data_IF_866176507095
#
_entry.id   IF_866176507095
#
_cell.length_a   1.000
_cell.length_b   1.000
_cell.length_c   1.000
_cell.angle_alpha   90.00
_cell.angle_beta   90.00
_cell.angle_gamma   90.00
#
_symmetry.space_group_name_H-M   'P 1'
#
loop_
_entity.id
_entity.type
_entity.pdbx_description
1 polymer ?
#
# COMPACT_ATOMS: atom_id res chain seq x y z
N UNK A 1 24.49 0.78 -3.61
CA UNK A 1 24.33 2.09 -2.82
C UNK A 1 22.99 2.13 -2.25
N UNK A 2 22.18 1.74 -2.37
CA UNK A 2 21.54 1.36 -0.86
C UNK A 2 22.02 0.79 0.33
N UNK A 3 22.20 -0.14 0.68
CA UNK A 3 23.03 -0.29 1.75
C UNK A 3 23.87 0.49 2.54
N UNK A 4 24.66 1.50 1.75
CA UNK A 4 25.29 2.80 2.82
C UNK A 4 24.51 3.75 2.86
N UNK A 5 22.77 3.85 1.85
CA UNK A 5 21.72 4.55 2.36
C UNK A 5 20.97 4.34 3.91
N UNK A 6 20.55 3.12 4.13
CA UNK A 6 20.29 2.44 4.86
C UNK A 6 21.07 2.37 6.02
N UNK A 7 22.58 2.38 5.93
CA UNK A 7 23.61 2.06 7.26
C UNK A 7 23.54 4.00 7.86
N UNK A 8 23.64 4.63 6.57
CA UNK A 8 23.23 6.09 7.05
C UNK A 8 21.98 6.76 7.58
N UNK A 9 21.07 6.09 6.91
CA UNK A 9 19.14 6.54 7.90
C UNK A 9 19.79 5.64 9.07
N UNK A 10 19.92 4.27 9.42
CA UNK A 10 20.39 3.23 10.50
C UNK A 10 20.59 4.71 11.78
N UNK A 11 22.06 5.33 11.35
CA UNK A 11 23.04 5.91 12.17
C UNK A 11 22.24 7.78 12.58
N UNK A 12 21.66 7.93 11.34
CA UNK A 12 20.63 9.39 11.99
C UNK A 12 19.54 8.83 13.21
N UNK A 13 19.13 7.88 12.67
CA UNK A 13 17.87 7.37 13.87
C UNK A 13 18.63 7.45 14.97
N UNK A 14 19.98 6.57 15.30
CA UNK A 14 20.18 6.48 16.24
C UNK A 14 20.65 7.35 17.40
N UNK A 15 21.50 8.56 16.63
CA UNK A 15 21.77 9.79 16.68
C UNK A 15 20.90 10.74 17.03
N UNK A 16 19.03 10.60 16.99
CA UNK A 16 17.93 11.41 16.94
C UNK A 16 18.03 12.41 15.62
N UNK A 17 18.85 12.51 14.73
CA UNK A 17 18.69 13.21 13.70
C UNK A 17 17.46 12.94 12.78
N UNK A 18 17.50 11.46 12.58
CA UNK A 18 16.32 10.96 11.51
C UNK A 18 15.33 10.59 12.54
N UNK A 19 14.28 10.97 12.91
CA UNK A 19 13.11 10.33 14.19
C UNK A 19 12.18 9.41 12.62
N UNK A 20 11.99 8.36 13.16
CA UNK A 20 10.89 7.41 12.71
C UNK A 20 9.77 8.15 13.02
N UNK A 21 9.52 8.32 14.34
CA UNK A 21 8.15 9.01 15.16
C UNK A 21 8.67 10.43 14.81
N UNK A 22 8.43 10.93 13.48
CA UNK A 22 8.41 12.44 13.33
C UNK A 22 6.73 12.66 14.46
N UNK A 23 7.46 13.47 15.44
CA UNK A 23 5.93 14.05 15.85
C UNK A 23 5.53 15.22 14.65
N UNK A 24 4.08 14.96 14.67
CA UNK A 24 3.57 15.89 13.36
C UNK A 24 3.07 16.81 13.96
N UNK A 25 3.70 17.85 15.34
CA UNK A 25 3.37 18.34 16.13
C UNK A 25 3.28 19.63 14.98
N UNK A 26 2.03 20.18 15.17
CA UNK A 26 1.31 21.47 13.94
C UNK A 26 0.65 20.84 13.04
N UNK A 27 0.54 19.53 12.75
CA UNK A 27 -0.03 19.02 11.71
C UNK A 27 -1.66 19.90 11.77
N UNK A 28 -1.80 20.43 10.34
CA UNK A 28 -3.37 21.02 10.91
C UNK A 28 -4.19 19.43 9.59
N UNK A 29 -5.33 19.12 10.79
CA UNK A 29 -5.84 18.59 9.80
C UNK A 29 -6.69 18.69 8.60
N UNK A 30 -6.93 17.23 7.69
CA UNK A 30 -7.28 18.05 6.13
C UNK A 30 -8.43 17.24 5.86
N UNK A 31 -9.13 17.52 5.09
CA UNK A 31 -10.22 17.15 4.52
C UNK A 31 -10.11 16.70 3.34
N UNK A 32 -10.28 15.28 2.39
CA UNK A 32 -9.86 15.61 0.86
C UNK A 32 -11.57 15.85 0.59
N UNK A 33 -11.32 16.23 -1.18
CA UNK A 33 -12.28 16.59 -1.76
C UNK A 33 -12.77 14.94 -1.79
N UNK A 34 -14.55 14.95 -2.47
CA UNK A 34 -15.46 14.02 -2.85
C UNK A 34 -14.93 13.79 -3.97
N UNK A 35 -15.01 12.30 -4.47
CA UNK A 35 -14.86 11.79 -5.86
C UNK A 35 -15.91 12.46 -6.46
N UNK A 36 -16.26 13.23 -7.64
CA UNK A 36 -17.45 12.89 -8.30
C UNK A 36 -17.65 11.77 -9.12
N UNK A 37 -16.60 11.89 -9.57
CA UNK A 37 -16.74 10.31 -11.15
C UNK A 37 -16.31 8.86 -10.00
N UNK A 38 -16.92 8.10 -9.84
CA UNK A 38 -16.31 7.22 -9.06
C UNK A 38 -15.66 5.98 -9.84
N UNK A 39 -14.76 6.32 -10.52
CA UNK A 39 -13.88 5.74 -11.49
C UNK A 39 -12.94 5.10 -10.18
N UNK A 40 -12.54 3.67 -10.78
CA UNK A 40 -11.46 3.37 -9.50
C UNK A 40 -10.76 2.79 -10.75
N UNK A 41 -8.68 3.59 -10.68
CA UNK A 41 -7.91 2.87 -11.47
C UNK A 41 -6.93 2.22 -10.48
N UNK A 42 -6.93 0.75 -10.80
CA UNK A 42 -6.34 -0.89 -10.37
C UNK A 42 -5.24 -0.48 -10.57
N UNK A 43 -4.11 -0.74 -9.70
CA UNK A 43 -2.97 -1.40 -9.87
C UNK A 43 -2.63 -2.89 -9.45
N UNK A 44 -2.61 -3.90 -10.31
CA UNK A 44 -2.50 -4.79 -9.40
C UNK A 44 -0.47 -5.57 -9.85
N UNK A 45 0.17 -5.35 -8.91
CA UNK A 45 1.72 -5.61 -8.96
C UNK A 45 1.94 -7.12 -9.07
N UNK A 46 2.79 -7.42 -10.04
CA UNK A 46 3.32 -9.28 -9.69
C UNK A 46 4.87 -8.92 -9.78
N UNK A 47 5.21 -10.27 -9.61
CA UNK A 47 6.74 -10.55 -9.83
C UNK A 47 6.15 -12.42 -10.87
N UNK A 48 7.12 -11.66 -12.26
CA UNK A 48 6.64 -12.45 -12.99
C UNK A 48 7.41 -14.11 -13.01
N UNK A 49 8.35 -14.57 -11.98
CA UNK A 49 8.35 -15.61 -11.58
C UNK A 49 7.19 -16.35 -10.61
N UNK A 50 6.16 -15.94 -9.91
CA UNK A 50 5.38 -16.22 -9.60
C UNK A 50 4.24 -17.07 -10.09
N UNK A 51 3.83 -18.65 -9.95
CA UNK A 51 2.26 -19.04 -10.48
C UNK A 51 1.53 -17.86 -10.39
N UNK A 52 0.58 -18.31 -11.03
CA UNK A 52 -0.89 -17.55 -10.82
C UNK A 52 -1.76 -17.59 -9.41
N UNK A 53 -1.83 -18.58 -9.29
CA UNK A 53 -2.35 -18.97 -8.05
C UNK A 53 -1.14 -19.92 -6.95
N UNK A 54 -1.28 -19.83 -6.06
CA UNK A 54 0.25 -19.78 -4.58
C UNK A 54 -0.81 -19.80 -3.20
N UNK A 55 -0.29 -20.40 -2.50
CA UNK A 55 -0.05 -20.63 -1.10
C UNK A 55 1.07 -19.85 -0.36
N UNK A 56 0.81 -18.86 0.09
CA UNK A 56 1.72 -18.16 1.22
C UNK A 56 1.57 -18.39 3.02
N UNK A 57 2.72 -18.36 3.07
CA UNK A 57 2.66 -18.38 4.92
C UNK A 57 3.14 -17.04 5.35
N UNK A 58 3.19 -16.71 6.17
CA UNK A 58 3.51 -16.04 7.22
C UNK A 58 4.19 -16.40 8.64
N UNK A 59 5.17 -17.14 9.02
CA UNK A 59 5.50 -17.59 9.92
C UNK A 59 5.46 -19.07 10.75
N UNK A 60 5.77 -19.84 10.94
CA UNK A 60 4.92 -21.30 11.31
C UNK A 60 4.16 -20.93 12.63
N UNK A 61 3.57 -19.96 12.47
CA UNK A 61 1.96 -20.42 13.85
C UNK A 61 1.25 -19.30 12.87
N UNK A 62 1.35 -18.84 11.61
CA UNK A 62 0.15 -18.55 10.98
C UNK A 62 -0.10 -19.00 9.89
N UNK A 63 -1.55 -19.03 9.78
CA UNK A 63 -2.16 -19.86 8.60
C UNK A 63 -1.85 -19.34 7.25
N UNK A 64 -1.84 -20.59 6.66
CA UNK A 64 -0.97 -20.00 4.75
C UNK A 64 -2.75 -19.85 4.53
N UNK A 65 -2.23 -18.96 3.66
CA UNK A 65 -4.01 -18.59 2.71
C UNK A 65 -3.13 -18.49 1.06
N UNK A 66 -3.84 -18.36 0.20
CA UNK A 66 -4.36 -19.03 -0.90
C UNK A 66 -4.20 -17.60 -1.22
N UNK A 67 -3.41 -17.17 -2.63
CA UNK A 67 -3.71 -15.73 -3.50
C UNK A 67 -2.71 -15.90 -4.60
N UNK A 68 -2.72 -15.13 -5.39
CA UNK A 68 -2.31 -14.79 -6.81
C UNK A 68 -3.04 -14.25 -7.41
N UNK A 69 -2.07 -13.82 -9.01
CA UNK A 69 -3.09 -12.77 -10.01
C UNK A 69 -4.28 -13.20 -10.66
N UNK A 70 -4.11 -14.39 -10.48
CA UNK A 70 -6.13 -15.02 -10.75
C UNK A 70 -6.85 -14.52 -9.97
N UNK A 71 -6.97 -14.67 -8.71
CA UNK A 71 -7.71 -14.09 -7.69
C UNK A 71 -7.97 -12.85 -7.90
N UNK A 72 -6.63 -12.22 -7.88
CA UNK A 72 -6.74 -10.33 -8.05
C UNK A 72 -7.69 -9.73 -9.51
N UNK A 73 -7.46 -10.78 -10.68
CA UNK A 73 -7.90 -10.41 -12.05
C UNK A 73 -9.51 -10.63 -11.76
N UNK A 74 -9.93 -11.76 -11.58
CA UNK A 74 -11.46 -12.04 -10.69
C UNK A 74 -11.75 -11.11 -10.53
N UNK A 75 -11.70 -10.37 -9.75
CA UNK A 75 -12.20 -9.25 -8.66
C UNK A 75 -12.61 -8.26 -9.06
N UNK A 76 -11.89 -8.13 -10.60
CA UNK A 76 -12.20 -6.73 -11.25
C UNK A 76 -12.36 -6.59 -12.93
N UNK A 77 -12.49 -7.52 -13.22
CA UNK A 77 -12.64 -7.63 -14.96
C UNK A 77 -13.85 -7.99 -15.19
N UNK A 78 -14.92 -7.85 -14.12
CA UNK A 78 -16.55 -7.59 -14.55
C UNK A 78 -16.77 -5.86 -14.41
N UNK A 79 -16.42 -5.29 -13.60
CA UNK A 79 -16.35 -4.15 -13.10
C UNK A 79 -16.03 -3.30 -14.56
N UNK A 80 -17.19 -2.17 -14.73
CA UNK A 80 -17.27 -1.38 -15.65
C UNK A 80 -16.70 0.12 -15.30
N UNK A 81 -16.62 0.69 -13.65
CA UNK A 81 -16.04 1.55 -13.47
C UNK A 81 -14.91 1.92 -12.66
N UNK A 82 -14.26 0.39 -13.24
CA UNK A 82 -12.40 0.15 -12.96
C UNK A 82 -11.78 -0.03 -14.08
N UNK A 83 -10.64 0.66 -14.09
CA UNK A 83 -9.75 0.24 -15.24
C UNK A 83 -8.14 -0.35 -14.23
N UNK A 84 -8.37 -1.93 -15.09
CA UNK A 84 -7.38 -2.68 -14.63
C UNK A 84 -5.95 -2.11 -15.43
N UNK A 85 -5.18 -2.25 -14.43
CA UNK A 85 -3.45 -2.16 -14.46
C UNK A 85 -3.19 -3.14 -13.98
N UNK A 86 -2.19 -4.16 -14.74
CA UNK A 86 -1.30 -5.15 -14.38
C UNK A 86 -0.18 -4.45 -14.45
N UNK A 87 0.95 -4.25 -13.70
CA UNK A 87 2.39 -4.00 -13.43
C UNK A 87 2.76 -5.21 -12.86
N UNK A 88 3.81 -5.62 -13.89
CA UNK A 88 4.68 -7.14 -13.52
C UNK A 88 6.36 -6.47 -13.57
N UNK A 89 7.00 -6.68 -12.49
CA UNK A 89 8.27 -7.43 -12.49
C UNK A 89 9.15 -8.66 -13.34
N UNK A 90 10.25 -8.51 -13.94
CA UNK A 90 10.81 -9.69 -14.66
C UNK A 90 10.02 -10.73 -15.49
N UNK A 91 8.87 -9.48 -16.11
CA UNK A 91 7.75 -10.87 -17.02
C UNK A 91 8.44 -11.29 -17.83
N UNK A 92 9.50 -11.52 -18.31
CA UNK A 92 10.03 -12.57 -19.07
C UNK A 92 10.17 -13.58 -18.39
N UNK A 93 9.83 -13.98 -17.12
CA UNK A 93 9.56 -14.87 -16.45
C UNK A 93 8.55 -15.77 -16.31
N UNK A 94 7.12 -15.22 -16.85
CA UNK A 94 6.09 -15.52 -16.93
C UNK A 94 5.10 -15.83 -18.51
N UNK A 95 4.61 -17.29 -17.88
CA UNK A 95 4.20 -17.72 -19.61
C UNK A 95 2.67 -17.33 -19.62
N UNK A 96 2.27 -16.63 -18.71
CA UNK A 96 0.78 -16.24 -19.14
C UNK A 96 0.20 -14.80 -19.33
N UNK A 97 1.71 -13.97 -19.94
CA UNK A 97 1.53 -12.95 -20.06
C UNK A 97 0.08 -12.59 -21.15
N UNK A 98 0.20 -13.33 -22.50
CA UNK A 98 -1.01 -13.13 -23.46
C UNK A 98 -2.21 -13.42 -22.64
N UNK A 99 -2.72 -14.36 -21.61
CA UNK A 99 -4.09 -14.70 -21.16
C UNK A 99 -3.90 -13.09 -20.12
N UNK A 100 -2.90 -12.82 -19.69
CA UNK A 100 -2.89 -11.74 -18.39
C UNK A 100 -3.19 -10.40 -19.36
N UNK A 101 -2.87 -10.21 -20.29
CA UNK A 101 -2.63 -8.80 -21.00
C UNK A 101 -4.47 -9.13 -21.52
N UNK A 102 -4.84 -10.03 -21.88
CA UNK A 102 -6.52 -9.98 -22.41
C UNK A 102 -7.73 -9.85 -21.31
N UNK A 103 -7.04 -10.00 -20.02
CA UNK A 103 -7.74 -9.57 -18.57
C UNK A 103 -7.93 -8.42 -18.00
N UNK A 104 -6.55 -7.50 -18.58
CA UNK A 104 -6.49 -5.88 -17.86
C UNK A 104 -6.48 -4.74 -19.06
N UNK A 105 -7.09 -4.00 -18.87
CA UNK A 105 -7.23 -2.62 -19.52
C UNK A 105 -5.93 -2.09 -20.29
N UNK A 106 -4.67 -2.01 -18.69
CA UNK A 106 -3.46 -2.03 -19.29
C UNK A 106 -2.15 -2.90 -18.65
N UNK A 107 -0.92 -3.41 -19.56
CA UNK A 107 -0.13 -3.98 -18.91
C UNK A 107 0.99 -3.53 -18.90
N UNK A 108 1.91 -3.11 -17.91
CA UNK A 108 3.36 -2.68 -17.81
C UNK A 108 4.42 -3.83 -17.67
N UNK A 109 5.56 -3.69 -17.96
CA UNK A 109 6.48 -4.81 -17.87
C UNK A 109 7.68 -3.44 -16.78
N UNK A 110 7.94 -3.59 -15.76
CA UNK A 110 8.95 -3.23 -14.81
C UNK A 110 10.31 -3.74 -14.43
N UNK A 111 11.58 -2.50 -14.21
CA UNK A 111 12.45 -3.69 -14.04
C UNK A 111 12.11 -3.98 -12.17
N UNK A 112 12.75 -5.27 -11.97
CA UNK A 112 12.44 -5.82 -10.74
C UNK A 112 13.69 -5.03 -9.40
N UNK A 113 13.07 -3.72 -9.37
CA UNK A 113 14.07 -3.09 -8.53
C UNK A 113 12.79 -1.91 -8.14
N UNK A 114 12.94 -2.48 -6.56
CA UNK A 114 12.10 -1.80 -5.74
C UNK A 114 10.17 -2.48 -5.33
N UNK A 115 10.43 -3.67 -5.72
CA UNK A 115 9.47 -4.59 -5.86
C UNK A 115 7.95 -4.14 -6.02
N UNK A 116 7.22 -4.26 -5.41
CA UNK A 116 5.74 -3.55 -5.42
C UNK A 116 5.87 -2.23 -5.67
N UNK A 117 6.36 -1.19 -5.75
CA UNK A 117 6.91 -0.16 -5.50
C UNK A 117 7.15 1.07 -6.93
N UNK A 118 8.06 0.28 -7.82
CA UNK A 118 8.65 0.23 -9.21
C UNK A 118 7.35 -0.30 -10.08
N UNK A 119 6.37 -0.95 -9.13
CA UNK A 119 4.82 -1.13 -10.31
C UNK A 119 4.27 -0.05 -9.88
N UNK A 120 3.78 0.28 -8.97
CA UNK A 120 3.29 1.14 -8.26
C UNK A 120 3.51 2.74 -8.84
N UNK A 121 5.27 2.88 -9.09
CA UNK A 121 5.74 3.77 -9.70
C UNK A 121 4.97 3.97 -11.53
N UNK A 122 5.46 2.97 -12.21
CA UNK A 122 4.79 3.24 -12.80
C UNK A 122 3.79 3.66 -13.49
N UNK A 123 2.74 2.64 -12.82
CA UNK A 123 1.45 3.01 -12.94
C UNK A 123 1.37 4.28 -12.22
N UNK A 124 1.80 4.82 -10.88
CA UNK A 124 1.58 6.49 -10.85
C UNK A 124 2.03 7.33 -12.40
N UNK A 125 2.60 7.17 -12.54
CA UNK A 125 3.65 8.37 -14.13
C UNK A 125 2.23 7.89 -14.92
N UNK A 126 1.40 6.96 -15.45
CA UNK A 126 0.60 6.80 -16.52
C UNK A 126 -0.61 7.18 -16.14
N UNK A 127 -0.80 7.40 -14.99
CA UNK A 127 -2.39 7.92 -14.75
C UNK A 127 -2.48 9.61 -13.99
N UNK A 128 -1.16 9.92 -13.67
CA UNK A 128 -0.76 11.08 -12.88
C UNK A 128 -1.44 12.75 -13.62
N UNK A 129 -1.75 12.39 -15.00
CA UNK A 129 -2.54 13.28 -15.67
C UNK A 129 -4.03 13.60 -15.57
N UNK A 130 -4.73 12.46 -14.92
CA UNK A 130 -5.90 11.95 -14.67
C UNK A 130 -6.48 12.97 -13.62
N UNK A 131 -7.35 13.57 -13.07
CA UNK A 131 -8.23 14.24 -12.02
C UNK A 131 -9.21 13.45 -11.41
N UNK A 132 -9.50 13.75 -10.27
CA UNK A 132 -10.65 12.96 -9.52
C UNK A 132 -11.26 11.93 -9.85
N UNK A 133 -10.61 10.52 -9.25
CA UNK A 133 -10.96 9.23 -9.48
C UNK A 133 -10.03 8.95 -8.46
N UNK A 134 -10.48 7.49 -8.18
CA UNK A 134 -9.92 6.69 -6.89
C UNK A 134 -8.60 5.98 -7.55
N UNK A 135 -7.59 5.79 -6.58
CA UNK A 135 -6.49 4.84 -7.10
C UNK A 135 -6.28 3.81 -6.31
N UNK A 136 -6.98 2.35 -6.80
CA UNK A 136 -6.34 1.15 -5.77
C UNK A 136 -4.74 0.63 -6.08
N UNK A 137 -3.70 0.41 -5.28
CA UNK A 137 -2.23 0.18 -5.27
C UNK A 137 -2.38 -1.12 -4.48
N UNK A 138 -2.69 -2.50 -5.36
CA UNK A 138 -2.87 -3.66 -4.56
C UNK A 138 -1.49 -4.89 -5.13
N UNK A 139 -1.43 -6.02 -4.65
CA UNK A 139 -0.51 -6.71 -5.27
C UNK A 139 -0.96 -8.46 -5.02
N UNK A 140 -0.44 -9.12 -5.74
CA UNK A 140 -0.87 -10.24 -5.60
C UNK A 140 -0.97 -11.47 -4.22
N UNK A 141 -0.73 -10.65 -3.33
CA UNK A 141 -0.55 -11.11 -1.64
C UNK A 141 -1.75 -11.04 -1.00
N UNK A 142 -2.85 -10.31 -1.73
CA UNK A 142 -3.81 -10.38 -0.99
C UNK A 142 -4.71 -11.93 -1.31
N UNK A 143 -5.12 -12.28 -0.40
CA UNK A 143 -6.06 -13.55 -0.03
C UNK A 143 -7.31 -13.39 -1.23
N UNK A 144 -7.33 -14.54 -1.59
CA UNK A 144 -9.04 -14.86 -2.37
C UNK A 144 -10.01 -15.11 -1.65
N UNK A 145 -10.49 -14.57 -0.59
CA UNK A 145 -11.65 -15.09 0.40
C UNK A 145 -12.83 -13.71 -0.02
N UNK A 146 -12.53 -12.75 -0.32
CA UNK A 146 -13.45 -11.48 -0.45
C UNK A 146 -13.19 -10.90 -2.09
N UNK A 147 -14.47 -10.88 -2.69
CA UNK A 147 -14.77 -10.50 -3.97
C UNK A 147 -15.31 -8.93 -3.90
N UNK A 148 -16.25 -9.02 -3.56
CA UNK A 148 -17.17 -7.82 -3.56
C UNK A 148 -17.06 -6.73 -2.40
N UNK A 149 -15.86 -5.70 -2.32
CA UNK A 149 -15.66 -4.94 -1.33
C UNK A 149 -15.56 -3.40 -1.63
N UNK A 150 -15.43 -3.16 -2.81
CA UNK A 150 -14.91 -1.98 -3.46
C UNK A 150 -15.70 -0.59 -3.09
N UNK A 151 -17.19 -1.42 -3.42
CA UNK A 151 -18.39 0.11 -3.22
C UNK A 151 -18.37 0.43 -1.43
N UNK A 152 -18.24 -0.44 -0.64
CA UNK A 152 -17.99 -0.62 0.63
C UNK A 152 -17.01 0.12 1.51
N UNK A 153 -16.14 -0.20 0.59
CA UNK A 153 -14.89 0.96 0.62
C UNK A 153 -14.82 2.18 0.29
N UNK A 154 -15.24 2.72 -1.07
CA UNK A 154 -15.01 4.47 -1.38
C UNK A 154 -16.19 4.59 -0.41
N UNK A 155 -17.20 3.98 -0.36
CA UNK A 155 -17.97 4.78 0.62
C UNK A 155 -17.79 5.10 1.66
N UNK A 156 -17.17 4.12 2.06
CA UNK A 156 -16.37 4.65 3.51
C UNK A 156 -15.58 5.73 3.79
N UNK A 157 -14.74 5.75 2.69
CA UNK A 157 -13.77 6.99 2.24
C UNK A 157 -14.57 8.28 2.05
N UNK A 158 -15.85 8.24 1.37
CA UNK A 158 -16.53 9.48 0.55
C UNK A 158 -17.49 10.07 2.23
N UNK A 159 -17.29 8.83 2.86
CA UNK A 159 -18.07 9.81 4.57
C UNK A 159 -16.90 9.64 5.93
N UNK A 160 -16.05 9.63 5.34
CA UNK A 160 -14.94 9.82 5.77
C UNK A 160 -13.78 10.37 5.27
N UNK A 161 -13.71 11.79 5.08
CA UNK A 161 -13.03 12.49 4.06
C UNK A 161 -11.74 13.09 4.67
N UNK A 162 -11.56 13.08 5.91
CA UNK A 162 -10.37 13.05 6.52
C UNK A 162 -9.45 12.31 6.09
N UNK A 163 -9.64 10.97 5.98
CA UNK A 163 -8.66 9.69 5.61
C UNK A 163 -8.55 9.92 4.02
N UNK A 164 -7.28 10.01 4.69
CA UNK A 164 -6.31 10.03 2.67
C UNK A 164 -5.86 8.99 2.68
N UNK A 165 -5.74 7.62 3.07
CA UNK A 165 -5.43 6.53 3.20
C UNK A 165 -5.94 5.18 3.61
N UNK A 166 -6.64 4.26 3.09
CA UNK A 166 -7.16 3.00 3.65
C UNK A 166 -6.13 1.65 3.21
N UNK A 167 -6.23 1.32 4.12
CA UNK A 167 -5.69 -0.54 3.57
C UNK A 167 -6.35 -1.77 4.35
N UNK A 168 -6.28 -2.60 4.45
CA UNK A 168 -6.48 -3.89 5.17
C UNK A 168 -4.94 -4.58 5.79
N UNK A 169 -3.97 -4.03 6.16
CA UNK A 169 -3.11 -4.15 7.07
C UNK A 169 -2.31 -2.97 7.61
N UNK A 170 -2.12 -3.59 8.74
CA UNK A 170 -0.80 -2.23 9.34
C UNK A 170 -0.07 -3.28 10.19
N UNK A 171 1.00 -1.96 10.42
CA UNK A 171 2.09 -2.07 11.47
C UNK A 171 2.05 -0.90 12.17
N UNK A 172 2.52 -0.67 13.13
CA UNK A 172 2.75 0.24 14.57
C UNK A 172 4.11 0.24 14.57
N UNK A 173 4.68 -0.26 14.27
CA UNK A 173 6.37 -0.40 14.40
C UNK A 173 7.57 -0.47 13.25
N UNK A 174 7.99 -0.15 13.90
CA UNK A 174 9.49 -0.19 12.35
C UNK A 174 10.24 -1.22 12.84
N UNK A 175 10.41 -2.49 12.22
CA UNK A 175 11.58 -3.65 12.96
C UNK A 175 12.94 -3.34 12.30
N UNK A 176 12.80 -2.36 11.04
CA UNK A 176 14.39 -2.33 10.74
C UNK A 176 14.91 -1.12 11.01
N UNK A 177 15.33 -1.40 12.52
CA UNK A 177 15.68 0.46 13.37
C UNK A 177 16.58 -0.21 14.32
N UNK A 178 17.60 0.47 14.57
CA UNK A 178 18.24 -0.25 15.88
C UNK A 178 17.69 0.26 17.14
N UNK A 179 16.69 1.58 17.03
CA UNK A 179 15.96 1.75 18.05
C UNK A 179 15.15 0.96 18.63
N UNK A 180 14.93 0.07 19.50
CA UNK A 180 14.04 0.05 20.16
C UNK A 180 12.87 0.42 20.72
N UNK A 181 11.27 0.00 20.67
CA UNK A 181 10.04 0.33 20.98
C UNK A 181 9.80 1.54 20.11
N UNK A 182 10.33 1.73 18.94
CA UNK A 182 9.69 3.08 17.85
C UNK A 182 8.38 2.61 17.49
N UNK A 183 7.67 3.91 17.65
CA UNK A 183 6.53 3.99 17.23
C UNK A 183 6.28 4.31 15.79
N UNK A 184 5.90 4.39 14.60
CA UNK A 184 5.58 4.44 13.13
C UNK A 184 4.55 4.08 12.82
N UNK A 185 3.48 4.41 12.78
CA UNK A 185 2.48 3.66 11.94
C UNK A 185 1.98 3.51 10.78
N UNK A 186 2.61 2.87 9.73
CA UNK A 186 2.01 2.45 8.91
C UNK A 186 1.21 1.56 8.13
N UNK A 187 0.08 1.22 7.37
CA UNK A 187 -0.49 0.40 6.35
C UNK A 187 0.92 -0.20 5.78
N UNK A 188 0.45 -0.86 5.32
CA UNK A 188 1.37 -2.59 4.73
C UNK A 188 1.40 -2.57 3.00
N UNK A 189 1.98 -2.05 2.20
CA UNK A 189 1.96 -1.84 0.96
C UNK A 189 0.74 -2.70 0.36
N UNK A 190 0.61 -3.85 0.22
CA UNK A 190 0.08 -4.58 -0.26
C UNK A 190 -1.37 -4.28 -0.72
N UNK A 191 -1.74 -3.63 -0.07
CA UNK A 191 -3.25 -2.92 -0.59
C UNK A 191 -3.57 -1.27 -0.01
N UNK A 192 -3.62 -0.60 -0.74
CA UNK A 192 -3.62 0.78 -0.24
C UNK A 192 -4.69 1.40 -0.85
N UNK A 193 -5.49 2.14 -0.88
CA UNK A 193 -6.89 2.45 -1.45
C UNK A 193 -6.89 4.14 -1.38
N UNK A 194 -7.05 5.08 -1.90
CA UNK A 194 -6.61 6.75 -1.60
C UNK A 194 -7.17 7.17 -2.73
N UNK A 195 -6.96 8.81 -3.17
CA UNK A 195 -7.36 9.50 -4.27
C UNK A 195 -6.13 9.71 -4.94
N UNK A 196 -6.24 10.31 -6.15
CA UNK A 196 -4.70 10.65 -7.48
C UNK A 196 -4.56 11.84 -6.71
N UNK A 197 -5.20 12.47 -6.53
CA UNK A 197 -5.02 13.98 -5.44
C UNK A 197 -4.22 13.85 -4.38
N UNK A 198 -4.83 12.87 -3.55
CA UNK A 198 -3.42 12.72 -2.19
C UNK A 198 -2.27 11.73 -2.99
N UNK A 199 -2.34 10.91 -3.76
CA UNK A 199 -1.59 9.99 -4.12
C UNK A 199 -0.33 11.18 -4.61
N UNK A 200 -0.66 12.34 -5.50
CA UNK A 200 -0.34 13.16 -6.14
C UNK A 200 0.83 13.86 -5.33
N UNK A 201 -0.19 14.31 -4.47
CA UNK A 201 0.49 15.62 -2.89
C UNK A 201 1.52 14.33 -2.45
N UNK A 202 0.94 13.31 -1.88
CA UNK A 202 2.42 12.07 -1.17
C UNK A 202 3.78 11.89 -2.26
N UNK A 203 3.24 11.83 -3.37
CA UNK A 203 4.41 11.84 -4.43
C UNK A 203 5.54 13.57 -4.59
N UNK A 204 4.69 14.19 -5.07
CA UNK A 204 5.00 15.84 -4.78
C UNK A 204 5.74 16.52 -3.33
N UNK A 205 5.36 15.74 -1.98
CA UNK A 205 5.96 15.91 -0.77
C UNK A 205 7.48 14.74 -0.85
N UNK A 206 7.31 14.00 -1.78
CA UNK A 206 8.25 13.06 -1.50
C UNK A 206 9.27 13.62 -2.80
N UNK A 207 9.22 15.01 -3.27
CA UNK A 207 10.74 15.30 -4.36
C UNK A 207 9.99 15.19 -5.52
N UNK A 208 9.07 14.62 -5.54
CA UNK A 208 8.22 14.34 -7.15
C UNK A 208 8.56 12.92 -7.87
N UNK A 209 9.16 12.11 -6.55
CA UNK A 209 9.34 10.41 -6.76
C UNK A 209 8.40 9.88 -5.86
N UNK A 210 7.79 8.67 -6.41
CA UNK A 210 6.73 8.00 -5.59
C UNK A 210 7.70 6.92 -4.56
N UNK A 211 7.37 7.42 -3.80
CA UNK A 211 8.33 6.26 -1.96
C UNK A 211 8.30 5.04 -2.85
N UNK A 212 9.59 4.74 -2.38
CA UNK A 212 10.13 3.57 -2.76
C UNK A 212 10.29 2.69 -3.66
N UNK A 213 10.45 4.10 -4.88
CA UNK A 213 10.21 3.20 -6.32
C UNK A 213 12.31 3.35 -6.52
N UNK A 214 12.73 2.62 -7.27
CA UNK A 214 13.97 2.12 -7.58
C UNK A 214 14.86 1.87 -6.45
N UNK A 215 14.14 1.36 -5.24
CA UNK A 215 14.78 0.98 -4.00
C UNK A 215 14.79 -0.64 -4.07
N UNK A 216 16.49 -1.07 -4.24
CA UNK A 216 16.77 -2.86 -4.16
C UNK A 216 16.68 -3.79 -2.94
N UNK A 217 17.41 -2.63 -1.94
CA UNK A 217 17.66 -3.15 -0.31
C UNK A 217 16.33 -3.45 0.09
N UNK A 218 15.87 -4.47 0.75
CA UNK A 218 14.31 -5.02 0.87
C UNK A 218 13.70 -4.01 2.30
N UNK A 219 14.98 -3.46 3.25
CA UNK A 219 15.26 -2.93 4.39
C UNK A 219 15.08 -1.64 4.56
N UNK A 220 15.58 -1.02 3.14
CA UNK A 220 15.79 0.38 2.92
C UNK A 220 14.24 0.51 2.34
N UNK A 221 13.56 -0.27 1.29
CA UNK A 221 12.30 -0.20 0.76
C UNK A 221 11.50 0.24 1.64
N UNK A 222 11.79 -0.91 2.90
CA UNK A 222 10.24 -0.72 3.71
C UNK A 222 10.43 0.82 4.52
N UNK A 223 11.27 1.08 4.76
CA UNK A 223 11.61 2.05 5.60
C UNK A 223 11.20 3.50 4.47
N UNK A 224 11.55 3.46 2.87
CA UNK A 224 10.97 4.30 2.25
C UNK A 224 10.37 4.29 1.69
N UNK A 225 9.97 3.15 1.38
CA UNK A 225 8.12 3.02 0.23
C UNK A 225 7.25 2.95 1.10
N UNK A 226 6.97 1.53 2.04
CA UNK A 226 5.68 1.53 2.98
C UNK A 226 5.88 2.16 3.99
N UNK A 227 6.68 2.80 4.70
CA UNK A 227 6.35 3.72 5.87
C UNK A 227 6.52 5.11 5.56
N UNK A 228 7.15 5.03 4.41
CA UNK A 228 7.12 6.63 4.05
C UNK A 228 6.17 7.24 3.61
N UNK A 229 5.31 6.18 2.95
CA UNK A 229 4.12 6.43 2.04
C UNK A 229 2.87 7.11 2.96
N UNK A 230 3.02 6.05 4.18
CA UNK A 230 1.79 6.43 5.36
C UNK A 230 2.16 7.73 6.12
N UNK A 231 3.69 7.85 6.44
CA UNK A 231 3.88 9.17 6.98
C UNK A 231 3.65 10.57 5.72
N UNK A 232 4.08 10.40 4.81
CA UNK A 232 3.54 11.51 4.04
C UNK A 232 2.46 12.13 4.36
N UNK A 233 1.33 11.14 3.42
CA UNK A 233 -0.04 11.01 4.49
C UNK A 233 -0.46 11.70 5.39
N UNK A 234 -0.03 11.04 6.91
CA UNK A 234 0.11 11.66 7.80
C UNK A 234 0.48 13.16 7.96
N UNK A 235 1.68 13.56 7.04
CA UNK A 235 2.62 14.64 7.04
C UNK A 235 1.47 15.68 6.24
N UNK A 236 0.44 15.51 5.30
CA UNK A 236 -0.35 16.31 4.85
C UNK A 236 -1.52 16.37 5.74
N UNK A 237 -1.51 15.58 6.63
CA UNK A 237 -2.71 16.59 7.59
C UNK A 237 -4.38 15.57 7.03
N UNK A 238 -3.59 14.60 6.56
CA UNK A 238 -4.75 13.13 6.66
C UNK A 238 -4.78 12.15 7.87
N UNK A 239 -5.51 11.26 7.89
CA UNK A 239 -5.80 9.85 8.42
C UNK A 239 -5.39 9.18 7.73
N UNK A 240 -4.76 7.57 8.65
CA UNK A 240 -5.14 5.87 7.83
C UNK A 240 -6.24 5.60 8.33
N UNK A 241 -6.48 4.91 7.39
CA UNK A 241 -7.64 4.06 8.02
C UNK A 241 -7.36 2.40 7.64
N UNK A 242 -7.53 1.71 8.34
CA UNK A 242 -7.40 0.10 8.08
C UNK A 242 -8.32 -0.79 8.52
N UNK A 243 -9.44 -1.36 7.58
CA UNK A 243 -10.25 -2.16 7.47
C UNK A 243 -9.86 -3.72 8.01
N UNK A 244 -10.65 -4.21 9.01
CA UNK A 244 -10.01 -5.35 10.13
C UNK A 244 -11.13 -6.42 10.01
N UNK A 245 -11.01 -7.50 10.44
CA UNK A 245 -12.09 -8.36 11.11
C UNK A 245 -12.96 -7.82 12.21
N UNK A 246 -12.61 -6.65 12.88
CA UNK A 246 -13.23 -5.79 14.01
C UNK A 246 -13.56 -5.11 13.21
N UNK A 247 -13.57 -4.87 12.29
CA UNK A 247 -14.28 -3.25 11.87
C UNK A 247 -12.85 -2.51 11.13
N UNK A 248 -13.66 -1.12 11.14
CA UNK A 248 -12.40 0.13 10.89
C UNK A 248 -11.41 0.64 11.52
N UNK A 249 -10.44 0.84 11.87
CA UNK A 249 -10.14 1.72 12.49
C UNK A 249 -9.16 3.19 12.07
N UNK A 250 -9.24 4.24 12.91
CA UNK A 250 -8.52 5.25 12.04
C UNK A 250 -7.33 5.64 12.96
N UNK A 251 -6.55 5.64 12.45
CA UNK A 251 -4.84 6.12 12.45
C UNK A 251 -5.09 7.99 12.55
N UNK A 252 -4.83 8.92 13.29
CA UNK A 252 -4.00 10.14 13.13
C UNK A 252 -2.68 9.96 13.60
N UNK A 253 -1.92 11.57 13.71
CA UNK A 253 -0.86 11.66 14.47
C UNK A 253 -0.68 11.45 16.69
N UNK A 254 -1.83 11.35 16.56
CA UNK A 254 -1.56 10.77 17.60
C UNK A 254 -1.59 9.61 18.32
N UNK A 255 -0.68 8.80 18.77
CA UNK A 255 -0.83 7.29 19.16
C UNK A 255 -1.87 6.99 20.58
N UNK A 256 -2.08 8.32 21.01
CA UNK A 256 -3.27 7.80 21.93
C UNK A 256 -4.65 7.20 21.55
N UNK A 257 -4.65 7.83 20.09
CA UNK A 257 -5.95 7.36 19.66
C UNK A 257 -6.16 5.96 18.92
N UNK A 258 -4.61 5.31 18.88
CA UNK A 258 -4.70 4.22 18.56
C UNK A 258 -5.10 3.10 19.06
N UNK A 259 -6.14 1.98 18.79
CA UNK A 259 -6.76 1.20 19.47
C UNK A 259 -6.61 -0.47 18.87
N UNK A 260 -5.56 0.18 17.62
CA UNK A 260 -4.39 -1.38 17.44
C UNK A 260 -3.64 -1.54 18.55
N UNK A 261 -3.15 -3.14 18.29
CA UNK A 261 -2.02 -3.81 18.91
C UNK A 261 -0.70 -2.98 18.71
N UNK A 262 -0.13 -2.70 19.82
CA UNK A 262 1.53 -2.55 19.22
C UNK A 262 2.21 -3.72 18.48
N UNK A 263 2.84 -3.21 16.94
CA UNK A 263 3.32 -3.92 16.46
C UNK A 263 2.71 -4.33 14.97
N UNK A 264 2.69 -5.96 14.71
CA UNK A 264 2.55 -5.92 13.27
C UNK A 264 0.90 -6.82 13.32
N UNK A 265 -0.16 -5.95 13.18
CA UNK A 265 -1.47 -6.44 13.28
C UNK A 265 -1.67 -7.54 12.31
N UNK A 266 -0.65 -8.35 11.73
CA UNK A 266 -1.01 -9.69 11.26
C UNK A 266 -0.62 -10.97 12.15
N UNK A 267 0.18 -10.95 13.22
CA UNK A 267 0.09 -11.31 14.45
C UNK A 267 -0.97 -11.49 15.15
N UNK A 268 -2.06 -10.62 15.17
CA UNK A 268 -3.40 -10.41 15.76
C UNK A 268 -4.28 -11.18 15.05
N UNK A 269 -4.55 -11.96 14.12
CA UNK A 269 -5.78 -12.12 13.11
C UNK A 269 -5.23 -13.56 12.81
N UNK A 270 -6.32 -14.43 12.81
CA UNK A 270 -6.23 -15.50 11.71
C UNK A 270 -6.14 -15.66 10.52
N UNK A 271 -6.64 -14.52 9.97
CA UNK A 271 -6.84 -13.84 8.38
C UNK A 271 -5.44 -12.78 7.78
N UNK A 272 -4.83 -13.35 7.64
CA UNK A 272 -3.46 -12.08 6.89
C UNK A 272 -3.94 -11.50 5.96
N UNK A 273 -3.86 -10.35 5.67
CA UNK A 273 -3.99 -10.27 3.93
C UNK A 273 -4.99 -10.37 3.76
N UNK A 274 -6.52 -10.17 4.20
CA UNK A 274 -7.34 -10.20 3.94
C UNK A 274 -8.66 -9.21 3.97
N UNK A 275 -8.84 -9.31 2.66
CA UNK A 275 -10.01 -8.07 2.43
C UNK A 275 -11.15 -8.76 3.59
N UNK A 276 -11.95 -7.66 4.73
CA UNK A 276 -12.78 -7.63 5.42
C UNK A 276 -14.64 -6.70 4.80
N UNK A 277 -15.49 -7.79 4.72
CA UNK A 277 -16.23 -6.25 4.78
C UNK A 277 -16.68 -5.08 5.34
N UNK A 278 -17.18 -3.90 5.85
CA UNK A 278 -17.15 -3.04 6.54
C UNK A 278 -18.92 -2.61 6.72
#
# INVERSE_FOLDING_TARGET
MDFVKLCIDLLLETVGLQHLNLGYKGVVPRHRRAVEEQKVYVCIHEWGGYPPVRQKHINSTICDWECGLKYQLERFENRQDVVLTVTMSDAHRSNDIAEITTRCDHFIAVPNRGMDFSGYGAFYQSIRGLKNCYVLLTNSSVNSLQSDFLDSYIDYMERNTDVGMLGVSCCSKCYQTLVQNNFTPHLQSFFLLTTLDVLTEVVSLNGGQFPGAGICNKQLLIRRGEIRISQLVLQLGYKLAVVTEFGVAKFDNNPKNWTLPYGDFRAYTDKPNAIHPI
#
